data_IF_022871177136
#
_entry.id   IF_022871177136
#
_cell.length_a   1.000
_cell.length_b   1.000
_cell.length_c   1.000
_cell.angle_alpha   90.00
_cell.angle_beta   90.00
_cell.angle_gamma   90.00
#
_symmetry.space_group_name_H-M   'P 1'
#
loop_
_entity.id
_entity.type
_entity.pdbx_description
1 polymer ?
#
# COMPACT_ATOMS: atom_id res chain seq x y z
N UNK A 1 0.50 -52.93 21.82
CA UNK A 1 1.58 -53.00 20.77
C UNK A 1 1.12 -51.04 20.61
N UNK A 2 2.15 -50.42 20.52
CA UNK A 2 2.00 -48.88 20.68
C UNK A 2 2.67 -49.07 19.41
N UNK A 3 1.99 -48.15 18.09
CA UNK A 3 2.42 -47.81 16.85
C UNK A 3 3.27 -46.71 16.81
N UNK A 4 4.55 -46.98 17.10
CA UNK A 4 5.62 -45.84 17.10
C UNK A 4 5.85 -45.35 15.20
N UNK A 5 5.21 -44.50 15.00
CA UNK A 5 6.21 -43.76 13.70
C UNK A 5 6.50 -43.21 13.73
N UNK A 6 7.85 -43.28 13.52
CA UNK A 6 8.97 -42.48 13.47
C UNK A 6 9.49 -42.09 12.06
N UNK A 7 8.61 -40.69 12.36
CA UNK A 7 8.98 -39.73 10.75
C UNK A 7 10.24 -39.44 10.94
N UNK A 8 10.75 -39.93 10.01
CA UNK A 8 11.95 -39.99 9.48
C UNK A 8 13.10 -38.12 10.00
N UNK A 9 13.53 -37.89 10.28
CA UNK A 9 14.54 -37.03 11.11
C UNK A 9 13.92 -35.38 10.33
N UNK A 10 12.97 -35.06 11.22
CA UNK A 10 12.51 -33.42 10.88
C UNK A 10 13.35 -32.95 12.28
N UNK A 11 14.12 -32.14 12.30
CA UNK A 11 14.93 -31.62 13.01
C UNK A 11 13.76 -30.39 13.64
N UNK A 12 13.37 -30.95 15.18
CA UNK A 12 12.21 -30.35 15.69
C UNK A 12 12.39 -29.08 16.34
N UNK A 13 12.41 -27.76 15.22
CA UNK A 13 12.77 -26.65 16.01
C UNK A 13 11.43 -26.10 16.45
N UNK A 14 11.32 -26.11 17.82
CA UNK A 14 10.34 -25.57 18.79
C UNK A 14 8.86 -25.83 18.87
N UNK A 15 8.18 -25.45 18.78
CA UNK A 15 6.87 -26.19 18.66
C UNK A 15 6.09 -24.98 17.31
N UNK A 16 5.35 -25.32 16.57
CA UNK A 16 4.56 -25.09 15.42
C UNK A 16 3.25 -24.36 16.10
N UNK A 17 2.79 -24.90 17.29
CA UNK A 17 1.55 -23.90 17.53
C UNK A 17 1.73 -23.65 19.40
N UNK A 18 2.21 -22.46 19.39
CA UNK A 18 2.69 -21.59 20.97
C UNK A 18 1.60 -22.16 21.69
N UNK A 19 0.95 -22.39 22.01
CA UNK A 19 -0.67 -22.93 22.27
C UNK A 19 -0.26 -24.35 23.52
N UNK A 20 0.66 -25.38 22.60
CA UNK A 20 1.96 -26.31 23.13
C UNK A 20 2.73 -26.08 23.97
N UNK A 21 2.92 -24.70 24.53
CA UNK A 21 3.93 -24.50 25.37
C UNK A 21 3.81 -24.77 26.70
N UNK A 22 4.94 -25.33 27.37
CA UNK A 22 4.52 -25.58 28.93
C UNK A 22 4.38 -25.00 29.79
N UNK A 23 4.98 -23.71 29.69
CA UNK A 23 4.86 -22.54 29.95
C UNK A 23 4.59 -21.30 28.86
N UNK A 24 3.34 -20.51 29.21
CA UNK A 24 2.79 -19.63 28.73
C UNK A 24 3.77 -17.72 29.35
N UNK A 25 4.42 -17.50 29.00
CA UNK A 25 5.31 -16.20 29.11
C UNK A 25 6.07 -15.73 28.18
N UNK A 26 6.66 -14.08 28.31
CA UNK A 26 7.26 -13.72 27.10
C UNK A 26 8.43 -14.51 26.97
N UNK A 27 9.16 -14.89 27.92
CA UNK A 27 10.57 -15.75 27.88
C UNK A 27 10.56 -16.98 26.83
N UNK A 28 9.41 -17.94 26.87
CA UNK A 28 9.27 -18.96 26.21
C UNK A 28 8.44 -18.31 24.80
N UNK A 29 7.62 -17.32 24.99
CA UNK A 29 7.24 -17.34 23.46
C UNK A 29 8.54 -16.87 22.31
N UNK A 30 9.23 -15.79 23.04
CA UNK A 30 10.35 -15.55 22.16
C UNK A 30 11.73 -16.62 22.51
N UNK A 31 11.98 -16.93 22.94
CA UNK A 31 12.48 -18.32 22.53
C UNK A 31 12.13 -19.23 21.76
N UNK A 32 10.57 -19.92 21.64
CA UNK A 32 10.48 -20.72 20.80
C UNK A 32 10.35 -20.03 19.19
N UNK A 33 9.89 -18.26 19.21
CA UNK A 33 10.38 -17.79 17.76
C UNK A 33 11.98 -17.56 17.75
N UNK A 34 12.48 -17.39 18.39
CA UNK A 34 14.16 -17.52 18.14
C UNK A 34 14.62 -19.39 17.60
N UNK A 35 14.07 -19.91 18.43
CA UNK A 35 14.49 -21.34 18.16
C UNK A 35 14.28 -21.31 16.23
N UNK A 36 12.87 -21.16 16.17
CA UNK A 36 12.65 -21.43 14.84
C UNK A 36 12.91 -20.19 13.69
N UNK A 37 13.55 -19.52 14.36
CA UNK A 37 13.71 -18.59 13.10
C UNK A 37 15.12 -18.56 12.88
N UNK A 38 16.05 -19.40 13.63
CA UNK A 38 17.15 -19.60 13.68
C UNK A 38 17.46 -20.77 12.70
N UNK A 39 16.15 -21.70 12.45
CA UNK A 39 16.50 -22.99 11.60
C UNK A 39 15.59 -22.32 10.41
N UNK A 40 15.24 -21.30 9.84
CA UNK A 40 14.45 -20.37 8.90
C UNK A 40 12.97 -21.19 8.99
N UNK A 41 12.57 -21.03 10.24
CA UNK A 41 10.74 -21.29 9.83
C UNK A 41 10.50 -20.22 10.60
N UNK A 42 9.98 -19.16 9.86
CA UNK A 42 9.50 -18.00 10.00
C UNK A 42 7.92 -17.71 10.51
N UNK A 43 7.20 -18.60 10.76
CA UNK A 43 5.63 -18.89 10.82
C UNK A 43 5.49 -19.57 12.00
N UNK A 44 4.88 -19.30 12.83
CA UNK A 44 3.90 -20.08 14.14
C UNK A 44 3.02 -19.50 14.22
N UNK A 45 1.90 -20.61 14.59
CA UNK A 45 1.01 -20.77 15.40
C UNK A 45 0.45 -20.05 16.87
N UNK A 46 -0.60 -19.12 16.85
CA UNK A 46 -0.93 -19.65 18.24
C UNK A 46 -2.27 -19.43 18.32
N UNK A 47 -2.72 -20.75 17.95
CA UNK A 47 -4.37 -20.77 18.35
C UNK A 47 -4.34 -20.66 16.34
N UNK A 48 -5.28 -19.79 16.49
CA UNK A 48 -6.02 -18.63 15.03
C UNK A 48 -4.96 -18.33 14.71
N UNK A 49 -4.57 -18.24 15.19
CA UNK A 49 -3.09 -16.92 14.51
C UNK A 49 -1.95 -17.23 14.57
N UNK A 50 -1.73 -16.63 12.98
CA UNK A 50 -0.61 -16.51 12.11
C UNK A 50 0.58 -15.56 12.57
N UNK A 51 1.50 -15.93 13.72
CA UNK A 51 2.85 -15.48 13.62
C UNK A 51 3.49 -15.45 12.33
N UNK A 52 4.26 -13.84 12.24
CA UNK A 52 5.42 -13.92 10.80
C UNK A 52 6.72 -13.33 11.20
N UNK A 53 7.41 -13.64 11.49
CA UNK A 53 9.19 -13.12 11.79
C UNK A 53 9.64 -12.54 10.05
N UNK A 54 10.05 -11.63 10.28
CA UNK A 54 10.33 -11.03 9.12
C UNK A 54 12.07 -11.56 8.63
N UNK A 55 11.96 -12.32 7.64
CA UNK A 55 13.43 -13.21 7.22
C UNK A 55 14.73 -11.70 6.92
N UNK A 56 14.06 -10.83 6.46
CA UNK A 56 14.76 -10.02 5.41
C UNK A 56 15.80 -10.83 4.60
N UNK A 57 15.31 -11.98 4.25
CA UNK A 57 16.17 -12.46 2.70
C UNK A 57 14.75 -13.10 2.48
N UNK A 58 15.03 -13.87 0.88
CA UNK A 58 14.53 -14.98 0.00
C UNK A 58 14.23 -16.23 0.81
N UNK A 59 12.98 -16.27 0.92
CA UNK A 59 12.67 -17.95 2.03
C UNK A 59 12.70 -19.23 0.09
N UNK A 60 13.31 -20.49 0.40
CA UNK A 60 12.75 -21.06 -0.47
C UNK A 60 11.62 -22.09 -1.03
N UNK A 61 10.74 -21.82 0.46
CA UNK A 61 9.10 -22.70 0.46
C UNK A 61 7.78 -21.45 -0.09
N UNK A 62 8.26 -21.33 -1.27
CA UNK A 62 7.29 -19.79 -1.45
C UNK A 62 7.11 -20.49 -3.11
N UNK A 63 7.07 -21.45 -3.57
CA UNK A 63 7.45 -22.31 -4.86
C UNK A 63 5.60 -23.26 -5.02
N UNK A 64 5.76 -23.38 -6.26
CA UNK A 64 4.29 -24.25 -6.31
C UNK A 64 3.84 -25.64 -6.01
N UNK A 65 5.38 -26.62 -5.44
CA UNK A 65 4.78 -27.34 -4.30
C UNK A 65 4.81 -27.31 -3.17
N UNK A 66 5.15 -26.04 -2.86
CA UNK A 66 4.27 -24.97 -1.71
C UNK A 66 2.86 -25.29 -1.49
N UNK A 67 2.58 -24.58 -2.56
CA UNK A 67 1.07 -24.32 -2.79
C UNK A 67 0.37 -25.69 -2.73
N UNK A 68 0.59 -26.63 -3.61
CA UNK A 68 0.39 -28.27 -3.94
C UNK A 68 0.09 -29.43 -2.41
N UNK A 69 0.94 -28.36 -1.60
CA UNK A 69 1.38 -29.20 -0.40
C UNK A 69 0.23 -28.64 0.89
N UNK A 70 -0.28 -27.50 0.63
CA UNK A 70 -1.02 -27.34 1.33
C UNK A 70 -2.65 -26.73 1.07
N UNK A 71 -2.76 -27.18 -0.12
CA UNK A 71 -4.19 -27.13 -1.13
C UNK A 71 -4.74 -28.68 -0.57
N UNK A 72 -5.90 -28.18 0.09
CA UNK A 72 -6.99 -29.27 0.81
C UNK A 72 -6.59 -29.69 2.19
N UNK A 73 -5.13 -29.45 2.84
CA UNK A 73 -4.37 -29.87 3.88
C UNK A 73 -5.42 -29.81 4.75
N UNK A 74 -5.09 -30.15 6.24
CA UNK A 74 -6.20 -29.87 7.26
C UNK A 74 -5.28 -29.38 8.65
N UNK A 75 -5.51 -28.40 8.93
CA UNK A 75 -4.83 -27.22 9.59
C UNK A 75 -3.46 -28.14 10.65
N UNK A 76 -3.61 -29.47 10.51
CA UNK A 76 -2.06 -29.98 11.57
C UNK A 76 -1.26 -30.97 10.36
N UNK A 77 -1.60 -31.39 9.70
CA UNK A 77 -1.14 -32.10 8.73
C UNK A 77 0.06 -31.58 7.86
N UNK A 78 0.24 -29.92 7.63
CA UNK A 78 1.48 -29.59 7.48
C UNK A 78 1.84 -28.44 8.57
N UNK A 79 3.47 -28.40 8.80
CA UNK A 79 3.85 -26.98 9.43
C UNK A 79 2.78 -25.77 9.16
N UNK A 80 3.26 -24.48 9.90
CA UNK A 80 2.46 -23.36 10.16
C UNK A 80 2.88 -22.80 8.78
N UNK A 81 1.77 -21.77 8.16
CA UNK A 81 2.36 -21.13 6.82
C UNK A 81 1.31 -20.50 6.58
N UNK A 82 1.61 -19.18 5.40
CA UNK A 82 0.48 -18.30 5.57
C UNK A 82 -0.33 -19.08 4.35
N UNK A 83 0.18 -20.13 3.57
CA UNK A 83 -0.59 -20.55 2.48
C UNK A 83 -1.95 -21.82 3.20
N UNK A 84 -1.45 -22.12 4.35
CA UNK A 84 -2.69 -23.12 5.35
C UNK A 84 -3.63 -22.17 5.73
N UNK A 85 -3.25 -21.14 6.36
CA UNK A 85 -4.33 -19.40 6.36
C UNK A 85 -4.99 -19.11 5.03
N UNK A 86 -4.44 -18.93 4.26
CA UNK A 86 -5.27 -18.99 2.68
C UNK A 86 -6.05 -19.91 2.20
N UNK A 87 -5.87 -21.27 2.50
CA UNK A 87 -6.66 -22.54 2.13
C UNK A 87 -7.73 -22.52 2.92
N UNK A 88 -7.23 -22.83 4.11
CA UNK A 88 -8.78 -22.69 5.20
C UNK A 88 -9.56 -21.12 5.30
N UNK A 89 -9.34 -20.10 4.78
CA UNK A 89 -10.03 -18.96 4.87
C UNK A 89 -10.75 -19.26 3.13
N UNK A 90 -10.18 -19.81 2.40
CA UNK A 90 -10.62 -20.13 0.66
C UNK A 90 -11.87 -20.98 0.92
N UNK A 91 -11.36 -22.02 1.79
CA UNK A 91 -12.37 -23.00 1.85
C UNK A 91 -13.33 -23.20 2.64
N UNK A 92 -13.40 -22.16 3.57
CA UNK A 92 -14.08 -21.99 4.92
C UNK A 92 -15.15 -21.15 4.14
N UNK A 93 -14.97 -19.65 3.00
CA UNK A 93 -15.52 -19.28 2.63
C UNK A 93 -16.50 -19.77 1.11
N UNK A 94 -16.14 -20.94 0.95
CA UNK A 94 -16.74 -21.68 0.43
C UNK A 94 -17.81 -22.68 1.06
N UNK A 95 -17.06 -23.45 2.14
CA UNK A 95 -18.36 -24.74 2.20
C UNK A 95 -19.00 -23.36 3.27
N UNK A 96 -19.07 -22.42 4.14
CA UNK A 96 -20.21 -21.97 4.95
C UNK A 96 -20.77 -20.82 4.12
N UNK A 97 -20.34 -20.84 2.80
CA UNK A 97 -20.83 -19.54 2.09
C UNK A 97 -21.26 -18.13 2.72
N UNK A 98 -19.72 -17.45 3.44
CA UNK A 98 -20.07 -16.24 4.47
C UNK A 98 -18.67 -15.57 3.70
N UNK A 99 -18.64 -14.47 3.99
CA UNK A 99 -17.55 -13.46 3.57
C UNK A 99 -16.22 -13.78 4.84
N UNK A 100 -15.01 -13.98 4.33
CA UNK A 100 -13.72 -13.79 5.02
C UNK A 100 -13.09 -12.61 4.93
N UNK A 101 -12.30 -12.58 6.23
CA UNK A 101 -11.27 -11.71 6.07
C UNK A 101 -9.93 -11.64 6.36
N UNK A 102 -8.75 -11.81 6.47
CA UNK A 102 -7.28 -11.29 6.63
C UNK A 102 -7.04 -10.22 7.36
N UNK A 103 -6.74 -10.12 8.34
CA UNK A 103 -5.98 -8.94 9.13
C UNK A 103 -4.55 -8.86 8.91
N UNK A 104 -4.05 -7.99 8.47
CA UNK A 104 -2.36 -8.79 8.40
C UNK A 104 -1.78 -7.52 9.66
N UNK A 105 -1.77 -7.50 10.16
CA UNK A 105 -1.10 -6.51 11.88
C UNK A 105 0.79 -6.66 11.99
N UNK A 106 1.23 -5.44 12.40
CA UNK A 106 2.65 -5.32 12.55
C UNK A 106 3.01 -4.24 11.88
N UNK A 107 4.15 -3.80 13.16
CA UNK A 107 4.96 -2.52 12.71
C UNK A 107 5.36 -1.74 11.37
N UNK A 108 5.92 -1.23 11.21
CA UNK A 108 6.86 -0.52 9.66
C UNK A 108 7.36 -1.60 9.53
N UNK A 109 7.76 -2.12 7.48
CA UNK A 109 8.64 -3.10 7.75
C UNK A 109 8.38 -4.61 7.89
N UNK A 110 7.59 -5.06 8.95
CA UNK A 110 7.32 -6.30 9.86
C UNK A 110 6.87 -7.20 8.24
N UNK A 111 6.82 -7.26 7.29
CA UNK A 111 6.34 -8.22 5.68
C UNK A 111 4.97 -8.00 5.41
N UNK A 112 4.08 -7.02 6.34
CA UNK A 112 2.47 -7.23 5.41
C UNK A 112 2.34 -7.31 4.33
N UNK A 113 3.08 -6.49 3.66
CA UNK A 113 2.25 -6.20 2.02
C UNK A 113 3.18 -8.12 1.68
N UNK A 114 3.80 -8.14 1.67
CA UNK A 114 4.47 -9.54 0.84
C UNK A 114 3.57 -10.54 1.49
N UNK A 115 3.28 -10.79 2.84
CA UNK A 115 2.15 -11.74 3.56
C UNK A 115 0.68 -11.71 2.03
N UNK A 116 0.69 -10.78 2.40
CA UNK A 116 -0.65 -10.28 1.44
C UNK A 116 -0.73 -10.54 0.08
N UNK A 117 0.64 -10.14 -0.34
CA UNK A 117 1.23 -11.00 -1.90
C UNK A 117 0.83 -12.22 -2.02
N UNK A 118 1.47 -12.95 -1.06
CA UNK A 118 1.23 -14.65 -0.91
C UNK A 118 -0.04 -15.05 -0.59
N UNK A 119 -0.47 -14.78 0.02
CA UNK A 119 -2.46 -14.72 0.14
C UNK A 119 -2.91 -14.78 -1.33
N UNK A 120 -2.82 -13.48 -2.04
CA UNK A 120 -3.29 -13.12 -3.18
C UNK A 120 -2.96 -14.32 -4.23
N UNK A 121 -1.44 -14.53 -4.67
CA UNK A 121 -0.56 -15.51 -5.41
C UNK A 121 -1.07 -17.11 -4.94
N UNK A 122 -1.72 -17.32 -3.76
CA UNK A 122 -2.33 -18.75 -3.41
C UNK A 122 -3.22 -18.91 -3.59
N UNK A 123 -4.63 -18.43 -3.51
CA UNK A 123 -6.06 -17.90 -3.04
C UNK A 123 -6.33 -17.63 -5.51
N UNK A 124 -5.11 -16.93 -6.09
CA UNK A 124 -5.08 -17.03 -7.52
C UNK A 124 -4.82 -18.28 -8.12
N UNK A 125 -3.49 -19.23 -7.93
CA UNK A 125 -3.36 -20.21 -8.14
C UNK A 125 -4.57 -21.63 -7.80
N UNK A 126 -4.80 -21.46 -6.47
CA UNK A 126 -6.17 -22.40 -6.39
C UNK A 126 -7.23 -22.51 -7.17
N UNK A 127 -7.95 -21.04 -7.10
CA UNK A 127 -9.16 -21.06 -7.62
C UNK A 127 -9.45 -21.42 -9.20
N UNK A 128 -8.75 -21.57 -9.73
CA UNK A 128 -8.55 -22.14 -11.22
C UNK A 128 -9.10 -20.71 -12.23
N UNK A 129 -9.77 -21.40 -13.16
CA UNK A 129 -10.72 -20.35 -14.34
C UNK A 129 -10.12 -20.36 -16.00
N UNK A 130 -11.16 -19.91 -16.58
CA UNK A 130 -11.28 -19.03 -18.03
C UNK A 130 -9.84 -18.42 -17.85
N UNK A 131 -9.95 -17.80 -19.48
CA UNK A 131 -9.57 -16.28 -19.78
C UNK A 131 -9.81 -15.10 -19.11
N UNK A 132 -11.14 -15.23 -18.79
CA UNK A 132 -11.32 -13.87 -17.94
C UNK A 132 -11.14 -13.57 -16.63
N UNK A 133 -11.09 -15.15 -15.73
CA UNK A 133 -10.64 -15.28 -14.81
C UNK A 133 -9.12 -15.20 -14.25
N UNK A 134 -8.19 -15.20 -15.39
CA UNK A 134 -6.84 -14.98 -15.53
C UNK A 134 -6.83 -14.00 -15.57
N UNK A 135 -7.52 -12.70 -16.20
CA UNK A 135 -6.96 -11.20 -16.36
C UNK A 135 -7.60 -10.93 -15.16
N UNK A 136 -8.80 -11.55 -14.37
CA UNK A 136 -9.07 -10.86 -13.08
C UNK A 136 -7.73 -10.81 -12.09
N UNK A 137 -7.13 -12.52 -12.16
CA UNK A 137 -5.82 -12.36 -11.52
C UNK A 137 -4.94 -11.55 -11.45
N UNK A 138 -4.59 -11.21 -13.47
CA UNK A 138 -3.48 -10.56 -13.74
C UNK A 138 -3.68 -9.05 -13.41
N UNK A 139 -5.36 -8.04 -13.30
CA UNK A 139 -6.17 -8.01 -12.38
C UNK A 139 -5.16 -7.22 -11.05
N UNK A 140 -5.75 -8.59 -10.17
CA UNK A 140 -5.19 -8.01 -8.34
C UNK A 140 -3.72 -7.95 -8.52
N UNK A 141 -3.24 -8.92 -9.02
CA UNK A 141 -1.32 -8.72 -8.94
C UNK A 141 -0.79 -7.54 -9.67
N UNK A 142 -1.57 -7.06 -10.69
CA UNK A 142 -0.39 -5.99 -11.82
C UNK A 142 -1.00 -4.51 -10.59
N UNK A 143 -1.94 -4.65 -9.74
CA UNK A 143 -2.49 -3.62 -9.21
C UNK A 143 -1.91 -3.12 -8.36
N UNK A 144 -0.53 -4.32 -7.60
CA UNK A 144 0.35 -3.78 -6.86
C UNK A 144 1.55 -2.70 -7.33
N UNK A 145 2.38 -3.07 -8.25
CA UNK A 145 3.16 -2.22 -8.46
C UNK A 145 2.51 -0.93 -8.95
N UNK A 146 1.51 -1.24 -9.76
CA UNK A 146 1.22 0.34 -9.66
C UNK A 146 0.91 1.54 -8.37
N UNK A 147 0.16 0.67 -7.61
CA UNK A 147 -0.48 1.13 -6.51
C UNK A 147 1.11 1.62 -5.89
N UNK A 148 1.73 0.97 -5.83
CA UNK A 148 3.28 0.94 -4.87
C UNK A 148 4.04 1.97 -5.42
N UNK A 149 4.06 2.14 -6.84
CA UNK A 149 4.88 3.07 -7.14
C UNK A 149 4.42 4.40 -6.76
N UNK A 150 3.23 4.84 -6.86
CA UNK A 150 2.24 5.83 -6.26
C UNK A 150 1.94 6.18 -4.95
N UNK A 151 2.06 5.29 -4.10
CA UNK A 151 1.42 5.28 -2.51
C UNK A 151 2.51 5.13 -1.78
N UNK A 152 3.95 3.97 -2.12
CA UNK A 152 4.91 3.88 -1.73
C UNK A 152 5.91 4.88 -1.16
N UNK A 153 6.58 4.72 -0.50
CA UNK A 153 8.02 5.85 -0.57
C UNK A 153 9.09 5.03 0.32
N UNK A 154 10.26 5.48 0.48
CA UNK A 154 11.32 4.97 1.27
C UNK A 154 11.12 5.70 2.53
N UNK A 155 11.06 4.62 4.10
CA UNK A 155 11.21 5.92 4.88
C UNK A 155 12.74 5.51 5.74
N UNK A 156 12.83 6.14 6.81
CA UNK A 156 14.01 5.72 8.06
C UNK A 156 13.68 3.83 8.39
N UNK A 157 12.76 3.51 8.48
CA UNK A 157 12.70 1.46 8.79
C UNK A 157 12.35 0.57 7.50
N UNK A 158 11.72 1.34 6.81
CA UNK A 158 11.28 0.70 5.17
C UNK A 158 11.65 1.09 4.24
N UNK A 159 12.36 0.99 3.21
CA UNK A 159 12.48 0.98 1.79
C UNK A 159 11.44 1.11 0.90
N UNK A 160 10.55 0.18 1.17
CA UNK A 160 9.41 -0.07 0.60
C UNK A 160 7.80 0.68 1.42
N UNK A 161 8.08 1.69 2.30
CA UNK A 161 7.03 1.66 3.11
C UNK A 161 5.58 2.09 2.39
N UNK A 162 4.40 1.84 2.43
CA UNK A 162 2.56 2.02 2.34
C UNK A 162 2.84 3.19 3.07
N UNK A 163 2.44 3.96 2.21
CA UNK A 163 1.97 5.51 2.98
C UNK A 163 0.25 5.92 2.80
N UNK A 164 -0.24 4.57 2.40
CA UNK A 164 -1.84 4.67 2.35
C UNK A 164 -1.79 3.23 3.04
N UNK A 165 -3.24 3.22 3.59
CA UNK A 165 -3.74 1.43 3.64
C UNK A 165 -4.79 1.31 2.81
N UNK A 166 -4.46 -0.23 2.24
CA UNK A 166 -5.12 -0.78 1.39
C UNK A 166 -6.19 -2.20 1.73
N UNK A 167 -7.90 -1.72 1.09
CA UNK A 167 -8.12 -3.28 1.73
C UNK A 167 -8.66 -3.88 0.29
N UNK A 168 -8.01 -5.11 -0.05
CA UNK A 168 -8.35 -5.59 -1.42
C UNK A 168 -9.25 -6.79 -0.95
N UNK A 169 -10.68 -6.41 -1.59
CA UNK A 169 -11.32 -7.53 -2.03
C UNK A 169 -11.91 -8.27 -3.46
N UNK A 170 -11.55 -9.58 -2.69
CA UNK A 170 -11.58 -10.47 -4.33
C UNK A 170 -13.04 -11.17 -4.03
N UNK A 171 -13.88 -11.13 -5.07
CA UNK A 171 -15.19 -11.75 -5.46
C UNK A 171 -15.48 -12.86 -5.74
N UNK A 172 -16.16 -13.65 -5.43
CA UNK A 172 -16.13 -15.50 -5.99
C UNK A 172 -17.18 -15.46 -6.51
N UNK A 173 -17.56 -16.20 -7.41
CA UNK A 173 -18.73 -16.52 -8.01
C UNK A 173 -19.19 -17.86 -6.87
N UNK A 174 -20.22 -18.17 -7.10
CA UNK A 174 -20.67 -19.36 -7.05
C UNK A 174 -20.08 -20.84 -7.10
N UNK A 175 -19.11 -21.05 -8.05
CA UNK A 175 -18.31 -21.85 -8.89
C UNK A 175 -16.72 -21.98 -7.85
N UNK A 176 -16.63 -20.99 -6.86
CA UNK A 176 -15.59 -20.93 -6.19
C UNK A 176 -14.46 -19.87 -7.59
N UNK A 177 -14.65 -19.37 -8.37
CA UNK A 177 -13.72 -18.52 -9.00
C UNK A 177 -13.47 -16.96 -9.00
N UNK A 178 -12.68 -16.44 -8.86
CA UNK A 178 -12.39 -15.11 -8.61
C UNK A 178 -13.47 -14.59 -10.21
N UNK A 179 -14.16 -13.63 -9.83
CA UNK A 179 -14.77 -13.04 -10.67
C UNK A 179 -15.10 -11.19 -11.04
N UNK A 180 -14.68 -10.79 -9.81
CA UNK A 180 -14.20 -9.50 -9.36
C UNK A 180 -13.56 -9.32 -8.45
N UNK A 181 -13.22 -7.77 -8.05
CA UNK A 181 -12.92 -7.07 -6.86
C UNK A 181 -12.63 -5.82 -6.74
N UNK A 182 -12.50 -5.19 -5.29
CA UNK A 182 -12.40 -4.21 -5.23
C UNK A 182 -11.24 -3.68 -4.21
N UNK A 183 -10.93 -2.54 -4.63
CA UNK A 183 -10.05 -1.89 -3.74
C UNK A 183 -10.53 -0.91 -3.15
N UNK A 184 -10.20 -0.72 -1.88
CA UNK A 184 -10.86 0.57 -0.96
C UNK A 184 -9.45 0.85 -0.78
N UNK A 185 -9.06 2.10 -0.71
CA UNK A 185 -8.09 2.44 -0.01
C UNK A 185 -8.21 3.97 1.01
N UNK A 186 -7.18 3.60 1.95
CA UNK A 186 -7.52 4.70 3.30
C UNK A 186 -6.01 5.96 3.46
N UNK A 187 -6.62 7.03 3.33
CA UNK A 187 -5.53 8.09 3.59
C UNK A 187 -3.89 7.95 3.61
N UNK A 188 -3.86 8.40 2.03
CA UNK A 188 -3.15 8.92 1.15
C UNK A 188 -2.05 9.91 1.99
N UNK A 189 -0.05 10.19 2.63
CA UNK A 189 0.43 10.78 3.09
C UNK A 189 0.35 11.69 2.00
N UNK A 190 -0.52 12.74 1.95
CA UNK A 190 -0.29 13.50 0.75
C UNK A 190 0.75 14.63 0.82
N UNK A 191 1.20 14.70 2.06
CA UNK A 191 1.68 15.60 2.76
C UNK A 191 3.39 15.51 2.48
N UNK A 192 3.74 14.02 2.25
CA UNK A 192 4.64 13.48 1.84
C UNK A 192 5.39 13.89 0.19
N UNK A 193 4.51 14.56 -0.56
CA UNK A 193 4.32 15.01 -1.84
C UNK A 193 5.36 16.26 -1.90
N UNK A 194 5.27 16.81 -0.90
CA UNK A 194 5.86 18.39 -0.50
C UNK A 194 7.10 18.62 0.26
N UNK A 195 7.11 17.66 1.22
CA UNK A 195 8.10 17.80 2.54
C UNK A 195 8.24 16.12 2.55
N UNK A 196 9.23 15.92 2.43
CA UNK A 196 10.29 14.42 3.67
C UNK A 196 11.55 14.47 5.02
N UNK A 197 11.70 13.76 5.47
CA UNK A 197 12.08 13.79 6.56
C UNK A 197 13.71 13.44 5.98
N UNK A 198 14.91 13.73 6.85
CA UNK A 198 16.01 13.31 6.35
C UNK A 198 16.16 11.80 6.09
N UNK A 199 17.01 11.39 4.86
CA UNK A 199 17.00 9.68 5.37
C UNK A 199 16.03 9.22 4.42
N UNK A 200 14.69 10.04 3.93
CA UNK A 200 13.48 9.77 3.23
C UNK A 200 13.58 9.83 1.80
N UNK A 201 12.59 9.34 1.12
CA UNK A 201 12.31 9.64 -0.04
C UNK A 201 10.48 10.28 -0.16
N UNK A 202 10.41 10.81 -1.28
CA UNK A 202 9.40 11.18 -1.56
C UNK A 202 8.38 9.96 -2.09
N UNK A 203 7.19 9.67 -2.78
CA UNK A 203 6.91 8.35 -3.55
C UNK A 203 7.81 7.98 -4.98
N UNK A 204 7.50 6.79 -5.08
CA UNK A 204 8.60 6.02 -5.68
C UNK A 204 8.72 6.95 -7.44
N UNK A 205 7.60 6.83 -7.79
CA UNK A 205 6.74 7.23 -9.24
C UNK A 205 7.61 8.62 -9.73
N UNK A 206 8.13 9.83 -8.88
CA UNK A 206 9.04 10.36 -9.03
C UNK A 206 10.32 10.20 -9.72
N UNK A 207 11.03 8.88 -8.84
CA UNK A 207 11.85 8.70 -9.33
C UNK A 207 12.59 7.74 -10.10
N UNK A 208 11.33 6.79 -10.70
CA UNK A 208 11.03 5.50 -11.38
C UNK A 208 11.36 7.28 -12.41
N UNK A 209 10.09 8.05 -13.06
CA UNK A 209 9.98 8.51 -14.45
C UNK A 209 11.58 9.15 -14.25
N UNK A 210 12.27 9.80 -13.11
CA UNK A 210 13.01 10.45 -13.97
C UNK A 210 14.24 9.72 -13.86
N UNK A 211 14.32 8.33 -13.79
CA UNK A 211 15.31 7.70 -14.00
C UNK A 211 15.32 6.39 -15.34
N UNK A 212 13.98 6.07 -15.39
CA UNK A 212 13.31 5.17 -16.33
C UNK A 212 12.67 6.14 -17.89
N UNK A 213 12.47 6.87 -17.77
CA UNK A 213 11.61 7.50 -18.92
C UNK A 213 12.73 7.46 -20.38
N UNK A 214 12.24 7.25 -21.40
CA UNK A 214 12.95 7.61 -22.72
C UNK A 214 13.18 8.70 -23.15
N UNK A 215 14.06 9.19 -23.98
CA UNK A 215 14.56 10.36 -24.34
C UNK A 215 13.56 11.59 -24.82
N UNK A 216 13.03 10.59 -25.48
CA UNK A 216 11.63 11.24 -25.82
C UNK A 216 10.29 11.88 -24.71
N UNK A 217 10.05 11.24 -23.58
CA UNK A 217 9.39 11.11 -22.81
C UNK A 217 10.07 12.50 -21.71
N UNK A 218 11.25 12.34 -22.01
CA UNK A 218 12.29 12.96 -20.73
C UNK A 218 12.24 14.67 -21.35
N UNK A 219 12.18 14.78 -22.80
CA UNK A 219 11.96 16.06 -23.38
C UNK A 219 10.52 16.41 -23.36
N UNK A 220 9.61 15.69 -23.51
CA UNK A 220 8.02 16.06 -23.56
C UNK A 220 7.58 16.83 -21.98
N UNK A 221 7.97 15.73 -21.10
CA UNK A 221 7.90 16.50 -19.62
C UNK A 221 9.09 17.02 -18.93
N UNK A 222 9.83 17.88 -19.48
CA UNK A 222 10.95 18.57 -19.03
C UNK A 222 11.86 18.01 -17.73
N UNK A 223 11.83 16.47 -18.36
CA UNK A 223 12.40 15.93 -17.15
C UNK A 223 14.38 16.25 -16.70
N UNK A 224 14.48 16.56 -15.67
CA UNK A 224 15.65 16.85 -15.22
C UNK A 224 16.35 16.04 -14.52
N UNK A 225 17.75 16.36 -13.73
CA UNK A 225 18.27 15.23 -12.93
C UNK A 225 17.53 15.26 -12.01
N UNK A 226 17.59 14.40 -10.79
CA UNK A 226 16.90 14.56 -9.43
C UNK A 226 16.80 15.60 -8.48
N UNK A 227 18.42 16.38 -8.72
CA UNK A 227 18.38 17.45 -7.81
C UNK A 227 17.73 18.81 -8.02
N UNK A 228 17.67 18.78 -9.55
CA UNK A 228 17.01 20.09 -9.96
C UNK A 228 15.65 20.47 -9.78
N UNK A 229 15.00 19.11 -8.64
CA UNK A 229 13.54 19.51 -8.13
C UNK A 229 13.48 19.21 -6.78
N UNK A 230 12.82 20.72 -6.39
CA UNK A 230 12.68 20.88 -5.03
C UNK A 230 12.33 19.86 -3.97
N UNK A 231 10.75 19.04 -4.76
CA UNK A 231 10.29 18.18 -3.99
C UNK A 231 11.08 16.66 -4.16
N UNK A 232 12.09 17.08 -4.38
CA UNK A 232 13.14 15.85 -4.17
C UNK A 232 14.36 15.47 -3.30
N UNK A 233 14.51 17.14 -3.04
CA UNK A 233 15.56 17.43 -2.50
C UNK A 233 15.58 17.23 -0.81
N UNK A 234 14.70 17.58 -0.30
CA UNK A 234 14.45 17.54 1.09
C UNK A 234 15.35 16.05 2.09
N UNK A 235 15.00 15.06 1.26
CA UNK A 235 14.90 13.58 1.80
C UNK A 235 16.84 13.43 1.61
N UNK A 236 17.36 14.33 0.58
CA UNK A 236 19.21 14.25 0.65
C UNK A 236 19.40 13.35 0.26
N UNK A 237 18.51 12.06 -0.03
CA UNK A 237 19.09 10.75 -0.84
C UNK A 237 17.83 10.40 -1.05
N UNK A 238 18.89 10.42 -2.82
CA UNK A 238 17.62 9.79 -4.20
C UNK A 238 18.09 8.21 -4.15
N UNK A 239 19.21 7.37 -3.53
CA UNK A 239 19.22 5.99 -3.78
C UNK A 239 18.94 5.38 -2.49
N UNK A 240 18.22 3.93 -3.05
CA UNK A 240 17.82 2.86 -2.23
C UNK A 240 18.42 1.21 -2.76
N UNK A 241 19.05 1.37 -1.75
CA UNK A 241 20.30 0.00 -2.24
C UNK A 241 18.99 -1.03 -2.28
N UNK A 242 19.41 -1.64 -3.45
CA UNK A 242 18.53 -2.69 -3.98
C UNK A 242 17.23 -2.55 -4.99
N UNK A 243 17.72 -1.03 -4.86
CA UNK A 243 16.13 -1.03 -6.02
C UNK A 243 16.84 -0.62 -7.36
N UNK A 244 15.91 -0.78 -8.62
CA UNK A 244 16.20 -0.07 -9.67
C UNK A 244 15.01 0.65 -10.31
N UNK A 245 15.22 2.04 -9.62
CA UNK A 245 14.35 3.01 -10.46
C UNK A 245 13.54 2.65 -11.81
N UNK A 246 14.54 2.84 -12.68
CA UNK A 246 14.38 2.60 -13.90
C UNK A 246 13.54 1.37 -14.61
N UNK A 247 14.08 0.01 -13.97
CA UNK A 247 13.49 -1.41 -14.42
C UNK A 247 11.87 -1.21 -13.59
N UNK A 248 11.21 -0.52 -12.53
CA UNK A 248 10.34 -0.53 -11.97
C UNK A 248 9.57 0.17 -12.71
N UNK A 249 9.89 1.64 -13.12
CA UNK A 249 9.31 2.27 -14.14
C UNK A 249 8.77 1.28 -15.28
N UNK A 250 9.01 0.55 -15.68
CA UNK A 250 8.76 -0.11 -16.82
C UNK A 250 7.60 -0.99 -16.08
N UNK A 251 7.74 -1.47 -15.26
CA UNK A 251 6.84 -2.70 -14.43
C UNK A 251 5.51 -1.87 -14.48
N UNK A 252 6.10 -0.49 -13.84
CA UNK A 252 4.60 0.76 -13.65
C UNK A 252 3.43 0.86 -14.90
N UNK A 253 4.56 1.19 -16.02
CA UNK A 253 3.44 1.49 -17.72
C UNK A 253 3.20 -0.37 -18.03
N UNK A 254 3.71 -1.20 -17.79
CA UNK A 254 3.31 -2.48 -18.06
C UNK A 254 2.07 -2.88 -17.02
N UNK A 255 1.67 -2.39 -15.71
CA UNK A 255 1.28 -2.76 -14.62
C UNK A 255 -0.30 -1.27 -15.30
N UNK A 256 0.01 -0.09 -15.74
CA UNK A 256 -0.99 0.39 -16.26
C UNK A 256 -1.65 0.26 -17.28
N UNK A 257 -1.22 -0.39 -18.51
CA UNK A 257 -1.54 -1.04 -19.36
C UNK A 257 -2.47 -2.30 -19.33
N UNK A 258 -2.08 -3.42 -18.12
CA UNK A 258 -2.93 -4.79 -17.39
C UNK A 258 -4.34 -3.80 -16.66
N UNK A 259 -4.16 -2.40 -16.16
CA UNK A 259 -5.45 -2.09 -15.33
C UNK A 259 -6.12 -1.00 -16.83
N UNK A 260 -6.03 -1.77 -18.19
CA UNK A 260 -6.80 -0.37 -19.25
C UNK A 260 -6.32 0.67 -19.64
N UNK A 261 -5.80 1.24 -18.73
CA UNK A 261 -4.97 2.35 -18.70
C UNK A 261 -4.69 2.57 -20.41
N UNK A 262 -5.10 3.20 -21.30
CA UNK A 262 -4.67 4.15 -22.98
C UNK A 262 -3.14 4.63 -22.86
N UNK A 263 -2.80 5.15 -23.80
CA UNK A 263 -1.28 4.97 -24.07
C UNK A 263 -1.87 7.05 -23.75
N UNK A 264 -2.79 7.23 -23.83
CA UNK A 264 -3.14 8.69 -23.65
C UNK A 264 -3.05 9.07 -22.25
N UNK A 265 -4.05 7.68 -21.58
CA UNK A 265 -4.27 8.61 -20.65
C UNK A 265 -3.15 7.85 -19.71
N UNK A 266 -2.18 7.00 -19.71
CA UNK A 266 -0.55 7.33 -19.23
C UNK A 266 0.14 7.91 -19.80
N UNK A 267 0.23 9.03 -20.83
CA UNK A 267 0.75 10.01 -21.01
C UNK A 267 0.21 11.35 -20.41
N UNK A 268 -1.37 11.31 -19.48
CA UNK A 268 -2.22 12.30 -19.05
C UNK A 268 -1.24 12.09 -17.82
N UNK A 269 -1.10 10.76 -17.69
CA UNK A 269 -1.03 10.42 -15.72
C UNK A 269 0.39 10.98 -15.45
N UNK A 270 1.37 10.60 -16.08
CA UNK A 270 3.35 11.41 -16.37
C UNK A 270 3.22 12.65 -16.50
N UNK A 271 2.37 12.99 -17.23
CA UNK A 271 2.06 14.65 -17.12
C UNK A 271 1.91 15.26 -16.29
N UNK A 272 0.93 14.95 -15.31
CA UNK A 272 0.18 15.42 -13.73
C UNK A 272 1.52 14.93 -12.96
N UNK A 273 2.41 13.96 -13.31
CA UNK A 273 3.12 13.72 -11.92
C UNK A 273 4.20 14.87 -12.37
N UNK A 274 4.95 15.05 -13.36
CA UNK A 274 6.18 15.75 -13.82
C UNK A 274 5.70 17.33 -13.82
N UNK A 275 4.38 17.49 -14.00
CA UNK A 275 3.46 18.94 -13.18
C UNK A 275 3.84 18.97 -11.99
N UNK A 276 3.28 17.87 -10.70
CA UNK A 276 3.80 18.32 -9.89
C UNK A 276 5.20 18.61 -9.31
N UNK A 277 6.46 17.64 -10.01
CA UNK A 277 7.41 18.07 -9.85
C UNK A 277 8.05 19.35 -9.90
N UNK A 278 7.75 19.88 -11.45
CA UNK A 278 8.20 21.31 -11.71
C UNK A 278 7.07 22.60 -11.37
N UNK A 279 6.17 22.47 -10.27
CA UNK A 279 5.26 23.31 -9.57
C UNK A 279 6.06 23.45 -8.24
N UNK A 280 6.58 22.40 -7.66
CA UNK A 280 7.83 22.28 -6.60
C UNK A 280 8.84 23.61 -6.49
N UNK A 281 9.13 23.81 -7.74
CA UNK A 281 10.49 24.82 -8.29
C UNK A 281 9.57 25.85 -8.32
N UNK A 282 8.66 26.29 -8.40
CA UNK A 282 8.70 28.03 -8.49
C UNK A 282 8.57 28.63 -7.25
N UNK A 283 9.48 29.28 -7.06
CA UNK A 283 9.81 30.44 -6.12
C UNK A 283 9.29 31.72 -5.90
N UNK A 284 8.96 32.39 -4.49
CA UNK A 284 8.51 33.41 -4.86
C UNK A 284 9.20 34.20 -4.09
N UNK A 285 9.03 35.79 -4.25
CA UNK A 285 9.57 36.81 -3.57
C UNK A 285 8.81 37.91 -3.29
N UNK A 286 9.60 38.85 -2.13
CA UNK A 286 8.50 39.60 -1.62
C UNK A 286 8.60 41.00 -2.50
N UNK A 287 7.51 41.48 -2.61
CA UNK A 287 7.49 42.55 -3.65
C UNK A 287 6.48 43.42 -2.75
N UNK A 288 6.75 44.90 -2.35
CA UNK A 288 5.55 45.41 -1.71
C UNK A 288 4.71 45.04 -0.47
N UNK A 289 5.33 43.87 0.20
CA UNK A 289 5.05 43.50 1.52
C UNK A 289 4.00 42.31 0.43
N UNK A 290 3.90 41.67 -0.91
CA UNK A 290 2.85 40.64 -1.45
C UNK A 290 3.49 40.21 -2.03
N UNK A 291 3.31 38.82 -2.29
CA UNK A 291 4.11 37.28 -3.00
C UNK A 291 4.51 37.60 -4.74
N UNK A 292 5.35 38.07 -4.92
CA UNK A 292 5.37 37.87 -6.74
C UNK A 292 6.50 36.84 -6.77
N UNK A 293 6.45 36.34 -7.96
CA UNK A 293 6.84 34.62 -8.98
C UNK A 293 8.60 35.40 -9.19
N UNK A 294 9.25 34.89 -8.48
CA UNK A 294 10.94 34.98 -8.72
C UNK A 294 11.08 34.98 -10.16
N UNK A 295 10.76 33.98 -10.81
CA UNK A 295 11.24 33.12 -12.17
C UNK A 295 10.24 33.23 -12.79
N UNK A 296 9.36 34.08 -13.81
CA UNK A 296 8.60 33.72 -14.64
C UNK A 296 8.42 32.38 -15.64
N UNK A 297 9.80 32.19 -15.48
CA UNK A 297 9.90 30.77 -16.23
C UNK A 297 9.90 29.96 -15.61
N UNK A 298 10.03 29.90 -14.60
CA UNK A 298 9.69 28.74 -13.63
C UNK A 298 7.98 28.30 -13.87
N UNK A 299 7.25 28.78 -14.06
CA UNK A 299 5.87 28.70 -14.54
C UNK A 299 5.45 27.64 -16.27
N UNK A 300 6.25 28.05 -16.99
CA UNK A 300 6.18 27.49 -17.74
C UNK A 300 5.63 26.46 -18.43
N UNK A 301 7.01 25.21 -17.55
CA UNK A 301 6.73 23.77 -17.49
C UNK A 301 5.00 23.25 -17.11
N UNK A 302 5.12 23.81 -15.23
CA UNK A 302 3.72 23.43 -14.72
C UNK A 302 2.65 24.40 -15.63
N UNK A 303 2.52 25.05 -16.64
CA UNK A 303 1.45 25.29 -17.35
C UNK A 303 1.08 24.93 -18.61
N UNK A 304 2.16 24.59 -19.15
CA UNK A 304 2.54 23.45 -20.24
C UNK A 304 2.08 22.08 -20.33
N UNK A 305 2.12 21.47 -18.71
CA UNK A 305 1.89 20.29 -18.16
C UNK A 305 0.55 20.14 -18.12
N UNK A 306 0.20 21.24 -17.25
CA UNK A 306 -1.76 21.10 -16.86
C UNK A 306 -2.19 21.65 -17.89
N UNK A 307 -1.96 22.00 -18.82
CA UNK A 307 -2.65 22.98 -19.93
C UNK A 307 -3.49 23.67 -19.60
N UNK A 308 -3.05 24.76 -18.39
CA UNK A 308 -3.70 25.56 -18.21
C UNK A 308 -2.43 27.16 -18.44
N UNK A 309 -3.17 28.35 -18.61
CA UNK A 309 -2.75 29.46 -19.13
C UNK A 309 -1.63 30.11 -18.05
N UNK A 310 -0.70 30.72 -18.33
CA UNK A 310 0.63 30.81 -17.01
C UNK A 310 -0.29 31.65 -16.07
N UNK A 311 -0.47 33.08 -16.77
CA UNK A 311 -0.79 33.83 -16.17
C UNK A 311 -1.84 33.91 -15.03
N UNK A 312 -3.03 32.89 -15.75
CA UNK A 312 -3.70 32.52 -14.90
C UNK A 312 -3.32 31.89 -13.83
N UNK A 313 -1.69 30.75 -13.91
CA UNK A 313 -1.59 30.56 -12.86
C UNK A 313 -0.89 31.45 -12.10
N UNK A 314 -0.05 31.98 -12.46
CA UNK A 314 0.40 32.68 -11.86
C UNK A 314 -0.56 33.73 -10.84
N UNK A 315 -1.86 34.45 -10.96
CA UNK A 315 -2.35 34.93 -10.57
C UNK A 315 -3.41 34.12 -9.16
N UNK A 316 -3.23 32.73 -9.58
CA UNK A 316 -4.14 32.34 -8.42
C UNK A 316 -3.35 31.48 -7.81
N UNK A 317 -1.71 31.28 -8.04
CA UNK A 317 -0.76 31.23 -6.71
C UNK A 317 -0.03 32.37 -6.10
N UNK A 318 -0.30 33.62 -6.25
CA UNK A 318 -0.17 35.03 -5.33
C UNK A 318 -1.31 35.90 -4.92
N UNK A 319 -2.99 34.96 -5.55
CA UNK A 319 -3.55 35.43 -5.20
C UNK A 319 -5.09 35.08 -4.65
N UNK A 320 -5.96 35.31 -3.79
CA UNK A 320 -7.08 34.90 -3.47
C UNK A 320 -8.49 35.30 -3.60
N UNK A 321 -9.80 34.65 -4.39
CA UNK A 321 -10.21 35.44 -4.45
C UNK A 321 -11.47 35.03 -2.92
N UNK A 322 -12.22 36.23 -2.91
CA UNK A 322 -12.52 36.27 -1.78
C UNK A 322 -14.42 36.69 -2.37
N UNK A 323 -15.52 35.47 -1.17
CA UNK A 323 -16.47 36.26 -1.65
C UNK A 323 -17.25 36.98 -0.05
N UNK A 324 -17.31 38.31 -0.21
CA UNK A 324 -17.50 38.66 0.93
C UNK A 324 -19.03 38.91 0.67
N UNK A 325 -19.60 38.24 1.27
CA UNK A 325 -21.16 38.74 1.45
C UNK A 325 -21.96 39.42 2.78
N UNK A 326 -22.16 40.87 2.84
CA UNK A 326 -22.77 41.76 3.44
C UNK A 326 -23.89 42.10 3.12
N UNK A 327 -24.56 42.50 3.98
CA UNK A 327 -26.20 43.06 3.36
C UNK A 327 -26.66 42.84 2.38
N UNK A 328 -26.61 41.57 1.89
CA UNK A 328 -27.42 41.20 0.55
C UNK A 328 -26.83 41.11 -0.38
N UNK A 329 -25.89 41.62 -0.55
CA UNK A 329 -24.65 41.57 -2.10
C UNK A 329 -23.62 40.76 -1.98
N UNK A 330 -23.39 40.05 -3.00
CA UNK A 330 -21.67 39.01 -2.77
C UNK A 330 -21.21 40.14 -3.75
N UNK A 331 -20.63 40.60 -3.32
CA UNK A 331 -18.77 41.43 -3.80
C UNK A 331 -17.59 40.30 -3.42
N UNK A 332 -16.77 40.35 -5.05
CA UNK A 332 -15.29 39.58 -4.95
C UNK A 332 -14.44 40.21 -4.83
N UNK A 333 -13.46 40.33 -4.18
CA UNK A 333 -12.51 41.10 -3.58
C UNK A 333 -11.40 39.83 -4.02
N UNK A 334 -10.38 40.53 -4.60
CA UNK A 334 -9.09 39.83 -5.00
C UNK A 334 -7.82 40.29 -4.04
N UNK A 335 -7.26 39.22 -3.41
CA UNK A 335 -6.34 39.78 -1.91
C UNK A 335 -5.29 38.69 -2.35
N UNK A 336 -4.21 39.28 -2.77
CA UNK A 336 -2.74 39.34 -3.01
C UNK A 336 -2.28 38.77 -1.40
N UNK A 337 -1.68 37.47 -2.19
CA UNK A 337 -0.67 36.85 -0.74
C UNK A 337 0.05 37.22 -0.40
N UNK A 338 0.81 36.95 0.52
CA UNK A 338 2.17 37.05 1.09
C UNK A 338 3.16 36.18 1.21
N UNK A 339 4.58 35.89 0.90
CA UNK A 339 5.25 34.77 0.21
C UNK A 339 4.84 33.46 0.84
N UNK A 340 5.15 33.73 1.90
CA UNK A 340 4.17 32.22 2.94
C UNK A 340 3.03 31.36 2.50
N UNK A 341 2.37 32.22 2.49
CA UNK A 341 0.42 31.93 1.93
C UNK A 341 0.73 31.57 0.40
N UNK A 342 1.71 32.36 -0.54
CA UNK A 342 1.94 31.40 -1.99
C UNK A 342 2.45 30.16 -1.92
N UNK A 343 3.32 30.33 -1.01
CA UNK A 343 4.04 28.75 -0.73
C UNK A 343 3.04 27.58 -0.43
N UNK A 344 1.86 28.09 0.75
CA UNK A 344 1.18 27.01 0.63
C UNK A 344 -0.03 26.52 -0.13
N UNK A 345 -0.25 27.58 -0.79
CA UNK A 345 -1.06 27.61 -1.87
C UNK A 345 -0.64 26.61 -2.94
N UNK A 346 0.64 26.99 -3.48
CA UNK A 346 1.75 26.42 -4.36
C UNK A 346 1.59 24.64 -4.01
N UNK A 347 2.20 24.33 -2.63
CA UNK A 347 2.11 22.89 -1.98
C UNK A 347 1.00 22.39 -2.04
N UNK A 348 -0.55 22.82 -1.79
CA UNK A 348 -1.64 23.09 -1.62
C UNK A 348 -2.49 22.29 -2.85
N UNK A 349 -1.92 23.00 -3.95
CA UNK A 349 -2.09 22.55 -5.15
C UNK A 349 -1.53 21.27 -5.53
N UNK A 350 -0.20 20.93 -5.47
CA UNK A 350 0.62 19.89 -5.48
C UNK A 350 0.28 18.88 -4.61
N UNK A 351 -0.54 18.63 -3.63
CA UNK A 351 -1.37 17.63 -2.69
C UNK A 351 -1.83 17.35 -3.27
N UNK A 352 -3.16 18.22 -3.97
CA UNK A 352 -4.77 17.98 -4.38
C UNK A 352 -4.31 17.04 -5.81
N UNK A 353 -3.35 17.86 -7.26
CA UNK A 353 -3.57 16.83 -8.01
C UNK A 353 -2.97 15.71 -7.78
N UNK A 354 -2.15 15.47 -6.96
CA UNK A 354 -1.33 13.96 -6.62
C UNK A 354 -2.39 13.35 -5.70
N UNK A 355 -3.20 14.01 -4.83
CA UNK A 355 -4.07 12.50 -4.15
C UNK A 355 -5.01 12.39 -5.36
N UNK A 356 -5.84 13.55 -6.09
CA UNK A 356 -6.82 13.17 -6.98
C UNK A 356 -6.22 12.15 -8.08
N UNK A 357 -4.82 11.94 -8.08
CA UNK A 357 -4.10 11.37 -9.18
C UNK A 357 -4.38 9.99 -9.24
N UNK A 358 -4.03 9.77 -7.41
CA UNK A 358 -3.80 8.88 -6.83
C UNK A 358 -5.22 7.99 -6.85
N UNK A 359 -6.74 8.66 -6.26
CA UNK A 359 -7.81 8.40 -6.54
C UNK A 359 -8.36 7.60 -7.91
N UNK A 360 -7.96 8.50 -8.75
CA UNK A 360 -8.29 7.77 -10.41
C UNK A 360 -7.40 6.70 -10.59
N UNK A 361 -6.06 6.12 -10.55
CA UNK A 361 -5.90 5.06 -10.85
C UNK A 361 -6.30 3.77 -9.63
N UNK A 362 -6.95 4.49 -8.31
CA UNK A 362 -7.70 3.46 -7.81
C UNK A 362 -8.67 2.99 -8.67
N UNK A 363 -10.07 4.42 -8.97
CA UNK A 363 -11.00 3.82 -10.14
C UNK A 363 -10.60 3.37 -11.25
N UNK A 364 -9.87 3.49 -11.94
CA UNK A 364 -9.15 2.58 -12.85
C UNK A 364 -8.92 1.03 -12.44
N UNK A 365 -7.82 0.47 -10.94
CA UNK A 365 -8.04 -0.63 -10.81
C UNK A 365 -9.14 -1.27 -10.67
N UNK A 366 -10.34 -0.44 -10.17
CA UNK A 366 -11.66 -0.89 -9.54
C UNK A 366 -12.56 -1.26 -11.33
N UNK A 367 -12.50 -0.51 -12.09
CA UNK A 367 -13.25 -0.66 -13.01
C UNK A 367 -12.72 -1.54 -13.99
N UNK A 368 -10.83 -1.62 -13.68
CA UNK A 368 -10.78 -3.17 -14.56
C UNK A 368 -10.88 -4.64 -13.53
N UNK A 369 -11.62 -4.75 -12.50
CA UNK A 369 -12.09 -5.77 -11.30
C UNK A 369 -13.43 -5.46 -11.35
N UNK A 370 -14.33 -5.16 -12.02
CA UNK A 370 -15.83 -4.55 -12.09
C UNK A 370 -16.81 -5.86 -12.23
N UNK A 371 -17.50 -6.10 -11.18
CA UNK A 371 -18.07 -7.29 -12.01
C UNK A 371 -19.90 -7.24 -11.20
N UNK A 372 -20.72 -7.32 -12.23
CA UNK A 372 -22.03 -7.42 -11.97
C UNK A 372 -22.55 -9.07 -11.00
N UNK A 373 -21.70 -10.27 -11.51
CA UNK A 373 -22.19 -11.16 -10.44
C UNK A 373 -22.16 -11.18 -8.80
N UNK A 374 -23.04 -10.96 -7.94
CA UNK A 374 -23.08 -11.50 -6.82
C UNK A 374 -22.36 -13.13 -6.12
N UNK A 375 -21.57 -12.56 -5.14
CA UNK A 375 -20.30 -13.64 -4.24
C UNK A 375 -20.18 -13.67 -3.17
N UNK A 376 -19.90 -14.62 -2.92
CA UNK A 376 -18.73 -13.95 -1.33
C UNK A 376 -17.39 -13.10 -1.84
N UNK A 377 -17.10 -12.76 -0.50
CA UNK A 377 -15.54 -12.08 -1.16
C UNK A 377 -14.60 -12.53 0.35
N UNK A 378 -13.32 -12.34 -0.25
CA UNK A 378 -12.30 -12.82 0.39
C UNK A 378 -11.84 -11.20 0.67
N UNK A 379 -11.47 -10.27 2.08
CA UNK A 379 -10.98 -9.63 2.30
C UNK A 379 -9.61 -9.65 2.64
N UNK A 380 -8.91 -8.60 2.45
CA UNK A 380 -7.59 -8.43 2.74
C UNK A 380 -7.08 -7.23 2.89
N UNK A 381 -6.64 -7.15 4.58
CA UNK A 381 -6.93 -5.40 4.92
C UNK A 381 -5.11 -5.96 4.82
N UNK A 382 -4.31 -4.77 4.22
CA UNK A 382 -2.88 -4.23 4.36
C UNK A 382 -2.98 -2.74 4.77
N UNK A 383 -2.49 -2.91 5.84
CA UNK A 383 -2.91 -1.14 6.02
C UNK A 383 -1.43 -0.70 6.69
N UNK A 384 -1.17 0.40 6.61
CA UNK A 384 0.02 1.02 7.44
C UNK A 384 0.43 0.69 8.79
N UNK A 385 2.00 0.28 9.20
CA UNK A 385 2.33 -0.24 10.88
C UNK A 385 2.16 1.02 11.20
N UNK A 386 2.09 0.43 12.91
CA UNK A 386 2.79 1.51 13.81
C UNK A 386 4.00 2.31 13.46
N UNK A 387 4.13 3.79 13.52
CA UNK A 387 4.96 4.59 13.34
C UNK A 387 5.41 5.46 14.57
N UNK A 388 6.65 5.40 14.77
CA UNK A 388 7.02 6.53 16.10
C UNK A 388 8.81 6.66 14.99
N UNK A 389 8.17 8.21 14.89
CA UNK A 389 9.71 9.34 14.97
C UNK A 389 9.83 9.90 16.03
N UNK A 390 11.92 10.83 15.47
CA UNK A 390 11.27 11.92 16.11
C UNK A 390 10.50 12.98 16.78
N UNK A 391 9.78 13.23 15.61
CA UNK A 391 8.41 14.10 14.86
C UNK A 391 7.39 13.22 14.80
N UNK A 392 6.28 13.57 15.42
CA UNK A 392 5.14 12.62 14.78
C UNK A 392 3.69 13.92 14.61
N UNK A 393 3.39 13.91 12.85
CA UNK A 393 2.48 14.94 12.37
C UNK A 393 0.60 14.22 12.96
N UNK A 394 0.02 14.99 12.20
CA UNK A 394 -1.32 14.61 12.44
C UNK A 394 -1.61 13.23 11.80
N UNK A 395 -0.41 12.76 10.31
CA UNK A 395 -0.53 11.81 9.84
C UNK A 395 0.16 10.47 10.80
N UNK A 396 0.76 10.14 11.07
CA UNK A 396 1.32 9.50 12.38
C UNK A 396 0.28 9.45 13.28
N UNK A 397 -0.58 10.51 14.05
CA UNK A 397 -1.88 10.14 14.77
C UNK A 397 -2.31 9.43 14.12
N UNK A 398 -3.08 9.94 12.62
CA UNK A 398 -4.13 8.90 11.74
C UNK A 398 -3.89 7.13 11.61
N UNK A 399 -2.70 7.08 11.56
CA UNK A 399 -1.86 6.02 11.40
C UNK A 399 -2.09 5.18 12.61
N UNK A 400 -1.06 5.22 13.50
CA UNK A 400 -1.61 4.98 14.93
C UNK A 400 -2.97 4.45 15.47
N UNK A 401 -4.03 5.27 15.90
CA UNK A 401 -5.51 5.21 15.91
C UNK A 401 -5.82 4.52 14.94
N UNK A 402 -5.70 4.17 13.53
CA UNK A 402 -6.56 3.00 12.88
C UNK A 402 -5.91 1.86 13.60
N UNK A 403 -4.38 1.68 13.71
CA UNK A 403 -3.49 0.76 14.18
C UNK A 403 -4.31 0.04 15.93
N UNK A 404 -4.62 1.17 16.72
CA UNK A 404 -5.26 0.51 17.77
C UNK A 404 -6.51 0.28 18.04
N UNK A 405 -7.18 0.84 16.53
CA UNK A 405 -9.03 0.21 16.59
C UNK A 405 -8.61 -1.41 15.42
N UNK A 406 -7.58 -1.57 15.06
CA UNK A 406 -7.72 -3.21 14.45
C UNK A 406 -7.06 -3.80 15.84
N UNK A 407 -6.35 -3.60 16.33
CA UNK A 407 -6.13 -4.28 17.45
C UNK A 407 -6.90 -4.24 18.52
N UNK A 408 -7.97 -3.25 19.34
CA UNK A 408 -9.07 -3.89 19.73
C UNK A 408 -10.27 -4.60 19.05
N UNK A 409 -10.50 -4.22 18.02
CA UNK A 409 -11.44 -5.52 17.45
C UNK A 409 -10.70 -6.77 17.63
N UNK A 410 -9.49 -6.85 17.79
CA UNK A 410 -8.90 -8.17 17.37
C UNK A 410 -8.93 -9.39 18.56
N UNK A 411 -8.76 -8.43 19.79
CA UNK A 411 -8.98 -8.75 21.34
C UNK A 411 -10.83 -8.89 21.41
N UNK A 412 -11.21 -8.12 20.72
CA UNK A 412 -12.82 -8.34 21.27
C UNK A 412 -13.14 -9.66 20.41
N UNK A 413 -12.88 -10.29 18.92
CA UNK A 413 -12.73 -11.20 18.18
C UNK A 413 -12.59 -12.34 18.49
N UNK A 414 -11.22 -12.25 19.56
CA UNK A 414 -10.24 -13.34 20.26
C UNK A 414 -11.30 -13.91 21.51
N UNK A 415 -11.42 -13.00 22.57
CA UNK A 415 -12.43 -12.99 23.36
C UNK A 415 -14.02 -13.44 23.29
N UNK A 416 -14.50 -13.29 21.93
CA UNK A 416 -15.69 -14.21 21.73
C UNK A 416 -15.41 -15.12 21.41
N UNK A 417 -14.58 -14.88 20.47
CA UNK A 417 -14.10 -16.87 20.18
C UNK A 417 -14.04 -17.77 20.92
N UNK A 418 -13.33 -17.78 22.23
CA UNK A 418 -12.92 -18.39 23.33
C UNK A 418 -14.48 -18.38 24.20
N UNK A 419 -15.21 -17.22 24.62
CA UNK A 419 -16.41 -17.27 25.30
C UNK A 419 -17.32 -18.30 24.36
N UNK A 420 -17.61 -18.32 23.02
CA UNK A 420 -18.31 -19.39 22.14
C UNK A 420 -17.68 -20.89 22.70
N UNK A 421 -16.70 -21.07 22.31
CA UNK A 421 -15.91 -22.58 22.68
C UNK A 421 -15.93 -22.86 23.96
N UNK A 422 -16.17 -22.14 24.92
CA UNK A 422 -16.84 -22.42 26.70
C UNK A 422 -17.78 -22.67 26.58
N UNK A 423 -18.97 -22.16 25.51
CA UNK A 423 -20.37 -22.37 26.03
C UNK A 423 -20.34 -23.36 25.24
N UNK A 424 -19.74 -23.83 23.92
CA UNK A 424 -19.73 -25.42 23.77
C UNK A 424 -19.75 -26.43 24.33
N UNK A 425 -18.12 -26.19 25.36
CA UNK A 425 -17.83 -27.12 26.42
C UNK A 425 -18.77 -27.30 27.46
N UNK A 426 -19.78 -26.12 28.00
CA UNK A 426 -20.29 -26.54 28.94
C UNK A 426 -21.93 -27.27 28.45
N UNK A 427 -22.13 -27.20 27.12
CA UNK A 427 -23.66 -28.05 26.94
C UNK A 427 -23.25 -29.19 26.83
N UNK A 428 -21.85 -29.67 26.96
CA UNK A 428 -21.47 -30.87 26.56
C UNK A 428 -21.73 -31.92 27.89
N UNK A 429 -21.53 -31.01 29.14
CA UNK A 429 -21.50 -31.76 30.70
C UNK A 429 -22.73 -31.04 31.24
#
# INVERSE_FOLDING_TARGET
>A
MVYHWQSHNVKLSGVDDMVLLPKINEDAIVENLKKRYMDDYIFTCIGPVLVSVNPFKQMSYFGEKDIETYQGAAPYENPPHIYGLADEMYRNMLIDNENHCVIISGESGAGKTVAAKYIMGYISRVSGGGERVQHIKDVILQSNPLLEAFGNAKTVRNNNSSRFGKYVEIQFGSGGQPEGGKISNFLLEKSRVVTQNVGERNFHIFYQMCTGANPEMKKDLGLANLDYYYYLSHGKNHKVDGTNDAHDFQETLKAMTVMGLSEREQSNILQLVAGVLHLGNIQFVEKGNYADVADLGSLDFPAYLFEINKDSMQTKLTSRLFDSKWGGKSDKIDVTLNVEQALYTRDALAKGVYSRLFDFLVQKVNSAMETSVQGQNVGILDIYGFEIFEKNGFEQFCINFVNEKLQQIFIELTLKAEQVGKSFKLQKH
#
